data_IF_846808694066
#
_entry.id   IF_846808694066
#
_cell.length_a   1.000
_cell.length_b   1.000
_cell.length_c   1.000
_cell.angle_alpha   90.00
_cell.angle_beta   90.00
_cell.angle_gamma   90.00
#
_symmetry.space_group_name_H-M   'P 1'
#
loop_
_entity.id
_entity.type
_entity.pdbx_description
1 polymer ?
#
# COMPACT_ATOMS: atom_id res chain seq x y z
N UNK A 1 27.40 -6.43 43.43
CA UNK A 1 26.56 -5.41 42.34
C UNK A 1 26.55 -5.96 40.84
N UNK A 2 25.58 -6.50 40.97
CA UNK A 2 25.38 -7.72 39.50
C UNK A 2 24.64 -6.72 38.08
N UNK A 3 25.94 -6.88 37.17
CA UNK A 3 25.45 -6.36 36.05
C UNK A 3 25.11 -6.98 34.91
N UNK A 4 23.43 -7.41 35.21
CA UNK A 4 22.92 -7.85 34.32
C UNK A 4 22.70 -7.36 32.53
N UNK A 5 24.05 -8.43 32.12
CA UNK A 5 23.93 -7.74 30.82
C UNK A 5 23.08 -8.00 29.93
N UNK A 6 22.04 -7.04 29.37
CA UNK A 6 20.96 -7.15 28.36
C UNK A 6 21.53 -7.99 27.21
N UNK A 7 20.24 -8.72 26.49
CA UNK A 7 20.73 -9.88 25.59
C UNK A 7 20.66 -8.39 23.88
N UNK A 8 21.66 -9.09 22.80
CA UNK A 8 21.79 -8.06 22.17
C UNK A 8 20.46 -7.94 21.10
N UNK A 9 20.18 -6.90 21.22
CA UNK A 9 18.48 -6.26 20.66
C UNK A 9 19.15 -6.75 18.64
N UNK A 10 18.53 -8.23 18.68
CA UNK A 10 18.03 -8.02 17.14
C UNK A 10 18.23 -7.34 16.21
N UNK A 11 19.36 -7.60 14.93
CA UNK A 11 18.88 -6.55 14.30
C UNK A 11 18.02 -5.98 13.32
N UNK A 12 17.60 -5.32 13.31
CA UNK A 12 16.09 -5.31 12.77
C UNK A 12 16.08 -5.43 11.19
N UNK A 13 15.88 -6.45 10.37
CA UNK A 13 16.18 -7.02 9.27
C UNK A 13 16.50 -5.83 8.03
N UNK A 14 17.17 -6.33 8.23
CA UNK A 14 17.20 -4.85 6.58
C UNK A 14 16.09 -4.57 5.55
N UNK A 15 15.16 -3.86 5.65
CA UNK A 15 14.29 -3.92 4.65
C UNK A 15 14.98 -3.58 3.35
N UNK A 16 14.44 -5.34 3.46
CA UNK A 16 15.35 -5.74 1.42
C UNK A 16 14.32 -4.89 0.67
N UNK A 17 15.08 -4.10 0.08
CA UNK A 17 14.80 -2.83 -0.72
C UNK A 17 14.77 -3.71 -2.05
N UNK A 18 13.10 -4.19 -2.52
CA UNK A 18 13.08 -4.88 -3.56
C UNK A 18 13.24 -4.04 -4.58
N UNK A 19 13.37 -4.32 -5.68
CA UNK A 19 13.62 -3.77 -6.75
C UNK A 19 12.10 -3.13 -7.46
N UNK A 20 12.52 -1.93 -7.84
CA UNK A 20 11.49 -1.35 -8.56
C UNK A 20 10.58 -1.67 -9.85
N UNK A 21 9.62 -2.12 -9.58
CA UNK A 21 8.54 -2.67 -10.83
C UNK A 21 8.81 -1.74 -12.05
N UNK A 22 9.07 -0.87 -12.45
CA UNK A 22 9.77 -0.12 -13.85
C UNK A 22 11.12 -0.31 -13.62
N UNK A 23 11.54 -0.68 -14.96
CA UNK A 23 12.76 -1.10 -15.45
C UNK A 23 13.10 0.62 -16.03
N UNK A 24 14.57 0.91 -15.58
CA UNK A 24 15.27 2.19 -16.40
C UNK A 24 15.24 2.78 -17.77
N UNK A 25 14.89 1.47 -18.53
CA UNK A 25 14.34 1.72 -19.48
C UNK A 25 12.80 2.04 -20.78
N UNK A 26 11.95 2.63 -19.38
CA UNK A 26 10.98 2.52 -19.45
C UNK A 26 10.37 3.94 -19.82
N UNK A 27 9.73 4.63 -20.71
CA UNK A 27 9.72 5.89 -21.23
C UNK A 27 8.27 6.06 -20.41
N UNK A 28 8.32 7.05 -19.45
CA UNK A 28 7.08 7.46 -18.84
C UNK A 28 6.95 8.56 -19.19
N UNK A 29 5.51 8.60 -20.12
CA UNK A 29 4.68 9.90 -20.85
C UNK A 29 3.44 9.52 -20.57
N UNK A 30 2.30 10.72 -20.70
CA UNK A 30 1.06 10.77 -20.09
C UNK A 30 0.46 9.99 -21.61
N UNK A 31 1.13 9.49 -22.68
CA UNK A 31 0.51 8.79 -23.47
C UNK A 31 0.25 7.73 -23.42
N UNK A 32 1.37 6.94 -22.17
CA UNK A 32 1.24 5.65 -22.03
C UNK A 32 0.14 5.54 -20.98
N UNK A 33 -0.73 4.97 -21.00
CA UNK A 33 -2.10 5.19 -20.05
C UNK A 33 -2.26 4.10 -19.57
N UNK A 34 -1.69 2.68 -20.02
CA UNK A 34 -1.30 1.23 -19.36
C UNK A 34 -0.33 1.51 -18.41
N UNK A 35 0.79 2.30 -18.35
CA UNK A 35 1.51 2.25 -17.53
C UNK A 35 1.37 2.99 -16.28
N UNK A 36 0.32 3.94 -16.46
CA UNK A 36 0.37 5.16 -15.43
C UNK A 36 -0.72 4.92 -14.86
N UNK A 37 -1.80 4.21 -15.07
CA UNK A 37 -3.28 3.83 -15.00
C UNK A 37 -2.77 2.75 -13.47
N UNK A 38 -2.07 2.28 -13.34
CA UNK A 38 -1.44 1.26 -12.49
C UNK A 38 -0.97 1.79 -10.96
N UNK A 39 -0.65 3.14 -11.38
CA UNK A 39 0.04 3.73 -9.88
C UNK A 39 -1.33 5.02 -9.68
N UNK A 40 -2.29 4.87 -9.93
CA UNK A 40 -3.45 5.37 -9.46
C UNK A 40 -4.12 4.96 -8.76
N UNK A 41 -4.94 4.81 -7.84
CA UNK A 41 -6.51 4.08 -6.93
C UNK A 41 -7.19 4.45 -7.85
N UNK A 42 -8.61 3.38 -7.39
CA UNK A 42 -9.52 3.08 -8.39
C UNK A 42 -10.44 4.60 -7.98
N UNK A 43 -10.27 5.13 -6.97
CA UNK A 43 -10.43 6.55 -6.65
C UNK A 43 -10.57 7.67 -7.33
N UNK A 44 -9.26 7.15 -8.49
CA UNK A 44 -8.55 8.26 -9.19
C UNK A 44 -7.30 9.20 -8.25
N UNK A 45 -7.02 8.54 -7.19
CA UNK A 45 -6.11 9.27 -6.64
C UNK A 45 -4.22 9.01 -6.31
N UNK A 46 -3.43 9.54 -6.49
CA UNK A 46 -1.82 9.15 -7.15
C UNK A 46 -1.71 8.44 -5.98
N UNK A 47 -1.18 6.82 -6.21
CA UNK A 47 -0.85 6.04 -4.69
C UNK A 47 0.77 6.72 -4.53
N UNK A 48 0.88 6.50 -2.93
CA UNK A 48 2.35 6.73 -2.56
C UNK A 48 3.55 6.24 -3.12
N UNK A 49 4.65 6.90 -3.31
CA UNK A 49 6.04 5.67 -3.43
C UNK A 49 6.03 5.21 -2.58
N UNK A 50 5.29 4.86 -1.34
CA UNK A 50 6.06 3.91 -0.08
C UNK A 50 5.09 2.63 -0.75
N UNK A 51 4.05 2.96 -1.11
CA UNK A 51 2.83 1.60 -1.85
C UNK A 51 3.47 0.92 -3.27
N UNK A 52 3.89 2.10 -4.51
CA UNK A 52 4.23 2.01 -5.51
C UNK A 52 5.51 1.40 -5.69
N UNK A 53 6.53 1.37 -4.64
CA UNK A 53 7.93 0.83 -4.58
C UNK A 53 8.67 1.61 -5.38
N UNK A 54 8.71 2.79 -6.22
CA UNK A 54 9.48 3.54 -6.75
C UNK A 54 10.77 4.06 -6.72
N UNK A 55 11.49 4.52 -7.34
CA UNK A 55 12.39 5.73 -6.83
C UNK A 55 11.97 6.77 -6.82
N UNK A 56 12.50 8.34 -6.09
CA UNK A 56 12.05 9.24 -6.02
C UNK A 56 12.23 9.78 -7.75
N UNK A 57 13.03 9.61 -8.07
CA UNK A 57 12.86 9.97 -9.97
C UNK A 57 11.95 9.14 -10.75
N UNK A 58 11.55 8.11 -10.84
CA UNK A 58 10.22 7.92 -10.93
C UNK A 58 9.47 7.96 -10.61
N UNK A 59 9.20 8.59 -9.40
CA UNK A 59 7.69 8.89 -8.59
C UNK A 59 7.49 10.47 -9.37
N UNK A 60 8.61 10.99 -9.23
CA UNK A 60 8.37 12.33 -9.88
C UNK A 60 7.99 12.48 -11.01
N UNK A 61 8.36 11.75 -12.10
CA UNK A 61 7.97 11.69 -13.14
C UNK A 61 6.69 11.00 -13.86
N UNK A 62 6.07 9.84 -12.97
CA UNK A 62 4.62 9.47 -13.08
C UNK A 62 3.91 10.07 -12.44
N UNK A 63 4.29 11.30 -11.33
CA UNK A 63 3.15 12.05 -11.34
C UNK A 63 3.16 13.41 -12.05
N UNK A 64 4.05 13.97 -12.86
CA UNK A 64 4.22 14.79 -13.53
C UNK A 64 3.27 14.56 -14.89
N UNK A 65 3.17 13.02 -15.41
CA UNK A 65 2.69 12.54 -16.68
C UNK A 65 1.21 12.19 -16.25
N UNK A 66 0.94 11.74 -14.84
CA UNK A 66 -0.65 11.50 -14.49
C UNK A 66 -1.09 13.00 -14.36
N UNK A 67 -0.67 14.19 -13.98
CA UNK A 67 -0.98 15.35 -13.91
C UNK A 67 -1.24 16.00 -15.24
N UNK A 68 -0.42 15.71 -16.26
CA UNK A 68 -0.42 16.16 -17.48
C UNK A 68 -2.20 15.00 -18.42
N UNK A 69 -1.96 13.71 -17.89
CA UNK A 69 -2.80 12.66 -18.35
C UNK A 69 -4.54 13.55 -17.82
N UNK A 70 -4.43 13.87 -16.65
CA UNK A 70 -6.08 14.57 -16.50
C UNK A 70 -6.09 15.76 -17.00
N UNK A 71 -5.07 16.68 -17.49
CA UNK A 71 -5.46 18.31 -18.15
C UNK A 71 -6.19 17.95 -19.53
N UNK A 72 -5.52 17.12 -20.12
CA UNK A 72 -5.84 16.06 -21.50
C UNK A 72 -6.93 15.32 -21.31
N UNK A 73 -7.85 15.41 -19.92
CA UNK A 73 -8.81 14.58 -19.89
C UNK A 73 -8.67 12.98 -19.84
N UNK A 74 -6.98 12.55 -20.15
CA UNK A 74 -7.45 11.08 -20.34
C UNK A 74 -7.28 10.39 -18.67
N UNK A 75 -6.93 10.79 -17.86
CA UNK A 75 -7.54 10.06 -16.69
C UNK A 75 -8.79 11.23 -15.73
N UNK A 76 -9.34 10.29 -14.79
CA UNK A 76 -10.47 11.48 -14.25
C UNK A 76 -9.38 11.74 -12.83
N UNK A 77 -10.20 13.10 -12.23
CA UNK A 77 -9.57 13.46 -11.28
C UNK A 77 -9.72 13.32 -9.69
N UNK A 78 -11.34 12.71 -9.82
CA UNK A 78 -12.14 11.26 -9.34
C UNK A 78 -13.61 10.70 -9.60
N UNK A 79 -13.29 9.35 -9.01
CA UNK A 79 -13.85 8.55 -9.54
C UNK A 79 -14.98 8.48 -8.55
N UNK A 80 -16.34 8.69 -8.48
CA UNK A 80 -17.57 8.54 -7.68
C UNK A 80 -17.89 7.21 -7.74
N UNK A 81 -17.07 6.19 -7.75
CA UNK A 81 -17.58 4.57 -7.54
C UNK A 81 -18.31 4.91 -6.15
N UNK A 82 -19.53 4.39 -5.82
CA UNK A 82 -20.18 3.79 -4.83
C UNK A 82 -19.17 2.15 -4.28
N UNK A 83 -18.91 2.55 -3.34
CA UNK A 83 -17.85 1.25 -2.67
C UNK A 83 -19.27 0.80 -1.95
N UNK A 84 -19.83 0.00 -2.90
CA UNK A 84 -20.66 -1.27 -1.95
C UNK A 84 -19.96 -1.72 -1.12
N UNK A 85 -20.33 -1.76 0.11
CA UNK A 85 -20.02 -2.19 1.45
C UNK A 85 -20.74 -3.79 1.41
N UNK A 86 -20.42 -4.56 0.78
CA UNK A 86 -20.55 -5.78 0.96
C UNK A 86 -20.29 -6.27 2.47
N UNK A 87 -21.44 -6.76 3.02
CA UNK A 87 -22.10 -6.82 4.21
C UNK A 87 -20.79 -6.89 5.56
N UNK A 88 -20.94 -6.23 6.40
CA UNK A 88 -19.96 -6.67 7.52
C UNK A 88 -20.35 -7.96 7.98
N UNK A 89 -19.78 -9.08 7.54
CA UNK A 89 -19.98 -10.32 8.47
C UNK A 89 -19.86 -10.11 10.11
N UNK A 90 -21.46 -10.24 10.52
CA UNK A 90 -21.48 -10.39 11.83
C UNK A 90 -20.47 -11.02 12.92
N UNK A 91 -20.02 -10.59 13.71
CA UNK A 91 -19.26 -11.00 14.68
C UNK A 91 -19.76 -11.88 15.54
N UNK A 92 -20.21 -13.29 15.23
CA UNK A 92 -20.39 -13.90 16.76
C UNK A 92 -19.31 -13.85 17.72
N UNK A 93 -20.05 -13.52 18.57
CA UNK A 93 -19.90 -13.02 20.34
C UNK A 93 -20.21 -14.60 20.85
N UNK A 94 -19.54 -16.02 20.38
CA UNK A 94 -19.44 -16.96 20.91
C UNK A 94 -18.70 -16.12 22.23
N UNK A 95 -19.91 -16.51 23.47
CA UNK A 95 -19.68 -16.82 25.49
C UNK A 95 -18.95 -17.82 25.48
N UNK A 96 -18.00 -18.09 25.43
CA UNK A 96 -16.85 -18.95 26.02
C UNK A 96 -17.26 -19.09 27.34
N UNK A 97 -18.46 -20.33 27.72
CA UNK A 97 -18.62 -20.67 29.14
C UNK A 97 -17.41 -21.83 29.34
N UNK A 98 -16.92 -21.08 30.39
CA UNK A 98 -15.23 -22.17 31.33
C UNK A 98 -16.30 -22.81 32.76
N UNK A 99 -16.30 -23.92 31.64
CA UNK A 99 -16.84 -25.08 32.71
C UNK A 99 -15.94 -25.17 34.01
N UNK A 100 -15.67 -24.76 35.04
CA UNK A 100 -15.32 -24.80 36.22
C UNK A 100 -15.15 -26.40 36.83
N UNK A 101 -14.09 -26.96 36.72
CA UNK A 101 -13.79 -27.84 37.38
C UNK A 101 -13.71 -27.89 39.08
N UNK A 102 -14.39 -28.39 39.69
CA UNK A 102 -14.07 -28.29 40.99
C UNK A 102 -13.57 -29.93 41.48
N UNK A 103 -12.12 -29.97 41.64
CA UNK A 103 -11.75 -31.46 42.22
C UNK A 103 -11.59 -31.59 44.03
N UNK A 104 -11.88 -32.50 44.23
CA UNK A 104 -11.69 -32.56 45.74
C UNK A 104 -11.04 -32.80 45.90
#
# INVERSE_FOLDING_TARGET
MDKSKRPPLKSKRSFRRRLPPIESGDRIDYRNISLISRFISEQGKILSRRVNRLTLKQQRLITIAIKQARILSLLPFRNNKKVERKGSIPRTTRLRTRTRTRNN
#
